data_IF_881552497480
#
_entry.id   IF_881552497480
#
_cell.length_a   1.000
_cell.length_b   1.000
_cell.length_c   1.000
_cell.angle_alpha   90.00
_cell.angle_beta   90.00
_cell.angle_gamma   90.00
#
_symmetry.space_group_name_H-M   'P 1'
#
loop_
_entity.id
_entity.type
_entity.pdbx_description
1 polymer ?
#
# COMPACT_ATOMS: atom_id res chain seq x y z
N UNK A 1 -11.53 3.64 -8.62
CA UNK A 1 -11.74 2.39 -8.99
C UNK A 1 -11.97 1.57 -7.44
N UNK A 2 -11.04 1.73 -6.47
CA UNK A 2 -11.32 0.72 -5.75
C UNK A 2 -12.81 0.98 -4.71
N UNK A 3 -13.07 2.52 -4.34
CA UNK A 3 -14.42 2.45 -4.50
C UNK A 3 -15.78 2.33 -5.20
N UNK A 4 -15.63 2.46 -6.13
CA UNK A 4 -16.47 2.09 -7.00
C UNK A 4 -16.22 0.78 -7.26
N UNK A 5 -15.70 -0.14 -7.09
CA UNK A 5 -15.82 -1.66 -6.59
C UNK A 5 -16.54 -2.33 -5.23
N UNK A 6 -15.97 -1.43 -4.12
CA UNK A 6 -16.53 -1.68 -2.94
C UNK A 6 -17.99 -1.13 -2.87
N UNK A 7 -18.51 -0.08 -3.93
CA UNK A 7 -19.86 0.28 -3.53
C UNK A 7 -20.79 -0.49 -4.52
N UNK A 8 -20.11 -1.44 -5.72
CA UNK A 8 -20.77 -1.99 -6.64
C UNK A 8 -20.97 -3.77 -6.00
N UNK A 9 -19.59 -4.03 -5.45
CA UNK A 9 -19.80 -5.08 -4.44
C UNK A 9 -20.86 -4.79 -3.09
N UNK A 10 -21.40 -4.13 -2.28
CA UNK A 10 -21.98 -3.38 -1.36
C UNK A 10 -23.54 -4.49 -2.06
N UNK A 11 -23.93 -3.98 -3.29
CA UNK A 11 -25.64 -4.45 -3.62
C UNK A 11 -25.25 -6.19 -3.86
N UNK A 12 -24.25 -6.89 -3.76
CA UNK A 12 -23.76 -8.55 -3.54
C UNK A 12 -23.87 -8.98 -2.68
N UNK A 13 -24.13 -8.19 -1.52
CA UNK A 13 -24.12 -8.60 0.26
C UNK A 13 -22.09 -8.46 0.67
N UNK A 14 -21.34 -7.59 0.45
CA UNK A 14 -20.60 -7.54 0.40
C UNK A 14 -20.53 -6.38 1.49
N UNK A 15 -19.68 -6.32 2.72
CA UNK A 15 -19.58 -5.69 4.20
C UNK A 15 -18.08 -5.72 3.89
N UNK A 16 -17.51 -4.01 4.11
CA UNK A 16 -16.35 -3.86 4.70
C UNK A 16 -16.01 -4.64 6.58
N UNK A 17 -16.94 -4.51 7.11
CA UNK A 17 -17.10 -5.17 8.35
C UNK A 17 -17.06 -6.68 8.64
N UNK A 18 -17.59 -7.72 7.68
CA UNK A 18 -17.72 -8.76 7.25
C UNK A 18 -16.10 -9.46 6.50
N UNK A 19 -15.98 -8.61 5.71
CA UNK A 19 -15.32 -9.18 4.24
C UNK A 19 -13.80 -8.80 4.50
N UNK A 20 -12.86 -9.06 4.32
CA UNK A 20 -11.36 -8.96 4.11
C UNK A 20 -11.06 -8.25 2.40
N UNK A 21 -10.02 -7.81 2.05
CA UNK A 21 -9.87 -6.79 0.92
C UNK A 21 -9.65 -7.64 0.30
N UNK A 22 -9.16 -8.70 0.37
CA UNK A 22 -8.72 -10.27 -0.44
C UNK A 22 -10.35 -10.86 -1.05
N UNK A 23 -11.40 -11.13 -0.02
CA UNK A 23 -11.97 -11.43 -0.87
C UNK A 23 -13.01 -10.58 -1.73
N UNK A 24 -13.23 -9.42 -2.37
CA UNK A 24 -13.29 -9.03 -3.73
C UNK A 24 -12.07 -9.46 -4.87
N UNK A 25 -11.19 -9.96 -4.46
CA UNK A 25 -10.51 -11.03 -5.50
C UNK A 25 -11.14 -12.28 -5.96
N UNK A 26 -12.50 -12.62 -4.78
CA UNK A 26 -13.41 -13.95 -5.33
C UNK A 26 -14.21 -14.29 -5.86
N UNK A 27 -14.51 -15.13 -6.65
CA UNK A 27 -16.04 -14.92 -7.08
C UNK A 27 -16.62 -15.58 -6.02
N UNK A 28 -16.69 -15.99 -4.84
CA UNK A 28 -17.29 -16.47 -3.94
C UNK A 28 -18.58 -15.58 -3.53
N UNK A 29 -17.43 -14.18 -3.34
CA UNK A 29 -18.19 -12.99 -2.46
C UNK A 29 -18.88 -11.57 -3.33
N UNK A 30 -18.33 -12.13 -4.42
CA UNK A 30 -18.37 -11.03 -5.57
C UNK A 30 -19.01 -11.61 -6.89
N UNK A 31 -19.67 -11.13 -8.09
CA UNK A 31 -19.64 -11.46 -9.46
C UNK A 31 -18.55 -11.86 -9.86
N UNK A 32 -17.61 -10.47 -10.15
CA UNK A 32 -16.95 -10.09 -11.07
C UNK A 32 -15.57 -9.60 -10.08
N UNK A 33 -14.49 -10.88 -9.50
CA UNK A 33 -14.09 -10.92 -9.34
C UNK A 33 -12.13 -10.40 -9.69
N UNK A 34 -12.78 -10.43 -11.30
CA UNK A 34 -11.68 -9.43 -12.21
C UNK A 34 -11.29 -8.13 -12.16
N UNK A 35 -12.64 -7.58 -11.53
CA UNK A 35 -12.09 -6.01 -11.07
C UNK A 35 -11.43 -5.32 -10.38
N UNK A 36 -11.13 -6.55 -9.41
CA UNK A 36 -10.20 -5.95 -7.64
C UNK A 36 -8.63 -6.51 -8.55
N UNK A 37 -9.02 -8.06 -9.44
CA UNK A 37 -7.62 -8.50 -10.14
C UNK A 37 -6.92 -7.68 -10.53
N UNK A 38 -7.55 -6.65 -11.88
CA UNK A 38 -7.28 -5.93 -12.51
C UNK A 38 -6.38 -4.41 -11.98
N UNK A 39 -7.14 -4.12 -10.88
CA UNK A 39 -6.98 -2.73 -10.12
C UNK A 39 -5.71 -3.10 -9.49
N UNK A 40 -5.19 -4.77 -8.65
CA UNK A 40 -4.15 -4.74 -8.50
C UNK A 40 -2.69 -4.91 -9.33
N UNK A 41 -3.03 -5.30 -10.53
CA UNK A 41 -2.31 -5.67 -11.45
C UNK A 41 -2.24 -4.03 -11.98
N UNK A 42 -2.84 -3.44 -12.22
CA UNK A 42 -2.47 -1.89 -13.07
C UNK A 42 -2.03 -0.56 -12.10
N UNK A 43 -2.86 -0.99 -10.80
CA UNK A 43 -2.58 -0.17 -9.67
C UNK A 43 -0.48 -0.41 -9.65
N UNK A 44 -0.26 -1.46 -9.22
CA UNK A 44 1.30 -2.03 -9.19
C UNK A 44 2.29 -1.75 -10.67
N UNK A 45 1.76 -1.70 -11.22
CA UNK A 45 2.41 -1.38 -12.18
C UNK A 45 2.64 0.26 -12.90
N UNK A 46 1.77 0.62 -12.35
CA UNK A 46 1.67 2.51 -12.59
C UNK A 46 1.80 2.96 -11.25
N UNK A 47 2.13 2.37 -9.98
CA UNK A 47 2.87 2.72 -9.06
C UNK A 47 4.30 2.96 -8.65
N UNK A 48 4.79 1.80 -9.92
CA UNK A 48 6.47 1.43 -10.21
C UNK A 48 7.10 2.77 -10.41
N UNK A 49 6.69 3.57 -11.57
CA UNK A 49 7.10 5.10 -12.31
C UNK A 49 7.05 5.89 -11.05
N UNK A 50 5.77 5.80 -10.36
CA UNK A 50 5.70 6.77 -9.71
C UNK A 50 6.96 6.43 -8.18
N UNK A 51 7.08 5.42 -7.79
CA UNK A 51 8.55 5.42 -6.60
C UNK A 51 9.53 6.12 -7.63
N UNK A 52 10.20 5.86 -8.03
CA UNK A 52 10.77 6.90 -8.97
C UNK A 52 11.04 8.12 -8.88
N UNK A 53 9.78 8.71 -9.56
CA UNK A 53 9.39 9.98 -10.01
C UNK A 53 9.61 10.92 -8.42
N UNK A 54 9.13 10.18 -7.46
CA UNK A 54 9.52 10.59 -5.94
C UNK A 54 10.70 10.46 -5.42
N UNK A 55 11.40 9.64 -5.52
CA UNK A 55 12.89 9.43 -5.50
C UNK A 55 13.49 10.33 -6.33
N UNK A 56 13.32 11.13 -6.97
CA UNK A 56 13.75 11.93 -8.03
C UNK A 56 13.56 13.35 -7.16
N UNK A 57 12.46 13.74 -7.14
CA UNK A 57 11.79 14.76 -6.50
C UNK A 57 12.43 14.95 -4.76
N UNK A 58 12.66 13.58 -4.39
CA UNK A 58 12.81 13.81 -2.72
C UNK A 58 14.12 13.72 -2.40
N UNK A 59 15.03 13.71 -3.77
CA UNK A 59 16.76 14.19 -3.27
C UNK A 59 16.46 15.60 -3.98
N UNK A 60 15.83 16.25 -4.37
CA UNK A 60 16.52 17.58 -4.97
C UNK A 60 15.72 18.66 -4.01
N UNK A 61 14.45 18.32 -3.64
CA UNK A 61 13.99 19.41 -2.19
C UNK A 61 15.04 19.28 -0.73
N UNK A 62 15.46 18.14 -0.44
CA UNK A 62 15.88 17.82 0.50
C UNK A 62 17.55 17.41 0.87
N UNK A 63 18.42 18.52 -0.57
CA UNK A 63 19.80 18.90 -0.74
C UNK A 63 20.49 17.40 0.04
N UNK A 64 20.62 16.20 -0.62
CA UNK A 64 20.24 15.34 -0.07
C UNK A 64 21.60 14.69 0.90
N UNK A 65 21.48 14.99 2.27
CA UNK A 65 22.80 14.23 2.44
C UNK A 65 22.71 13.09 2.86
N UNK A 66 24.09 12.35 2.83
CA UNK A 66 24.65 10.99 2.75
C UNK A 66 23.24 9.99 3.55
N UNK A 67 22.96 10.21 4.59
CA UNK A 67 21.98 9.52 5.51
C UNK A 67 20.23 9.77 4.57
N UNK A 68 19.76 10.60 4.07
CA UNK A 68 19.00 11.07 3.52
C UNK A 68 18.59 10.41 2.07
N UNK A 69 19.83 10.08 1.56
CA UNK A 69 20.17 9.46 0.22
C UNK A 69 19.80 7.95 0.22
N UNK A 70 19.59 7.17 1.48
CA UNK A 70 20.00 5.80 1.90
C UNK A 70 18.55 5.70 2.44
N UNK A 71 18.12 6.14 3.23
CA UNK A 71 16.59 6.07 3.54
C UNK A 71 15.57 6.25 2.23
N UNK A 72 15.57 7.22 1.21
CA UNK A 72 15.22 7.14 0.26
C UNK A 72 15.16 5.96 -0.79
N UNK A 73 16.50 5.66 -1.07
CA UNK A 73 16.54 4.49 -1.79
C UNK A 73 16.42 3.38 -1.04
N UNK A 74 16.07 3.13 -0.04
CA UNK A 74 15.62 2.21 0.90
C UNK A 74 14.03 2.20 0.40
N UNK A 75 13.19 3.27 0.80
CA UNK A 75 12.00 3.29 0.43
C UNK A 75 11.96 2.86 -0.80
N UNK A 76 12.17 3.33 -1.63
CA UNK A 76 12.27 3.13 -3.37
C UNK A 76 12.18 1.63 -3.13
N UNK A 77 13.37 0.92 -3.15
CA UNK A 77 13.08 -0.66 -3.16
C UNK A 77 12.61 -1.20 -2.40
N UNK A 78 11.95 -1.10 -1.12
CA UNK A 78 10.78 -1.95 -0.58
C UNK A 78 9.39 -1.32 -1.04
N UNK A 79 9.01 -0.18 -1.43
CA UNK A 79 8.15 -0.03 -2.70
C UNK A 79 7.76 -1.06 -4.08
N UNK A 80 9.41 -1.01 -4.17
CA UNK A 80 9.51 -1.78 -5.01
C UNK A 80 8.61 -3.03 -5.34
N UNK A 81 9.42 -3.59 -4.08
CA UNK A 81 8.88 -5.00 -3.29
C UNK A 81 6.89 -5.21 -3.22
N UNK A 82 7.20 -3.66 -2.24
CA UNK A 82 5.33 -4.08 -2.65
C UNK A 82 4.59 -4.28 -3.88
N UNK A 83 5.23 -2.92 -4.59
CA UNK A 83 4.06 -3.21 -6.12
C UNK A 83 4.59 -4.21 -6.83
N UNK A 84 5.63 -4.93 -6.74
CA UNK A 84 5.93 -6.36 -7.56
C UNK A 84 4.71 -7.33 -6.60
N UNK A 85 4.69 -7.30 -4.89
CA UNK A 85 3.68 -8.23 -4.54
C UNK A 85 2.20 -7.70 -4.79
N UNK A 86 1.92 -6.73 -5.00
CA UNK A 86 0.74 -6.12 -5.52
C UNK A 86 0.41 -6.53 -7.17
N UNK A 87 1.03 -6.76 -8.02
CA UNK A 87 1.28 -6.87 -9.03
C UNK A 87 0.52 -8.61 -9.41
N UNK A 88 1.93 -9.44 -8.23
CA UNK A 88 1.31 -10.75 -8.15
C UNK A 88 0.00 -11.22 -7.23
N UNK A 89 -1.10 -10.30 -6.67
CA UNK A 89 -2.14 -10.55 -5.53
C UNK A 89 -3.08 -10.23 -7.07
N UNK A 90 -2.64 -9.57 -7.97
CA UNK A 90 -3.90 -9.90 -9.44
C UNK A 90 -3.99 -10.81 -9.68
N UNK A 91 -2.30 -11.68 -9.59
CA UNK A 91 -2.77 -12.87 -10.96
C UNK A 91 -3.02 -14.06 -9.33
N UNK A 92 -2.17 -14.04 -8.62
CA UNK A 92 -2.59 -15.07 -7.14
C UNK A 92 -3.47 -14.26 -6.44
N UNK A 93 -4.75 -14.39 -7.19
CA UNK A 93 -6.31 -13.87 -6.17
C UNK A 93 -6.85 -15.15 -5.24
N UNK A 94 -7.30 -14.62 -4.15
CA UNK A 94 -8.23 -15.90 -3.80
C UNK A 94 -8.61 -17.69 -4.84
N UNK A 95 -8.62 -17.04 -5.57
CA UNK A 95 -9.68 -18.28 -6.32
C UNK A 95 -8.22 -18.79 -7.20
N UNK A 96 -7.18 -18.75 -6.68
CA UNK A 96 -5.83 -18.83 -7.90
C UNK A 96 -4.87 -18.83 -6.54
N UNK A 97 -5.04 -19.27 -5.51
CA UNK A 97 -4.35 -18.69 -4.05
C UNK A 97 -3.34 -19.81 -3.62
N UNK A 98 -3.44 -21.00 -4.65
CA UNK A 98 -2.52 -22.20 -4.51
C UNK A 98 -2.79 -22.96 -3.67
N UNK A 99 -2.07 -24.18 -2.99
CA UNK A 99 -2.04 -25.03 -2.19
C UNK A 99 -2.23 -24.31 -0.45
N UNK A 100 -3.94 -25.06 -0.01
CA UNK A 100 -3.79 -23.93 1.15
C UNK A 100 -4.04 -22.34 1.51
N UNK A 101 -3.86 -21.70 0.19
CA UNK A 101 -3.93 -20.32 0.21
C UNK A 101 -2.39 -19.33 0.07
N UNK A 102 -1.27 -20.42 0.24
CA UNK A 102 0.30 -20.01 0.55
C UNK A 102 0.38 -18.82 -0.16
N UNK A 103 0.25 -19.33 -1.67
CA UNK A 103 0.48 -18.39 -2.41
C UNK A 103 0.01 -16.71 -2.28
N UNK A 104 -1.22 -16.78 -2.06
CA UNK A 104 -1.47 -15.55 -1.58
C UNK A 104 -1.74 -15.21 -0.32
N UNK A 105 -1.20 -15.78 0.37
CA UNK A 105 -0.82 -15.12 1.99
C UNK A 105 0.61 -14.65 1.92
N UNK A 106 1.65 -15.10 1.39
CA UNK A 106 2.44 -15.15 1.06
C UNK A 106 2.81 -13.55 0.63
N UNK A 107 2.56 -13.58 -0.91
CA UNK A 107 2.33 -12.42 -1.56
C UNK A 107 1.55 -11.12 -1.29
N UNK A 108 0.56 -11.05 -0.02
CA UNK A 108 0.08 -10.57 0.60
C UNK A 108 1.20 -9.97 1.29
N UNK A 109 1.73 -10.84 2.39
CA UNK A 109 2.88 -10.20 2.92
C UNK A 109 3.73 -9.32 2.30
N UNK A 110 4.37 -9.88 1.61
CA UNK A 110 5.34 -9.00 0.49
C UNK A 110 4.65 -7.95 0.15
N UNK A 111 3.16 -7.73 -0.30
CA UNK A 111 2.64 -6.42 -0.59
C UNK A 111 2.51 -5.24 0.36
N UNK A 112 1.97 -5.79 1.35
CA UNK A 112 1.94 -5.14 2.09
C UNK A 112 3.11 -4.48 3.20
N UNK A 113 3.95 -5.49 3.56
CA UNK A 113 5.12 -5.59 4.30
C UNK A 113 5.70 -4.42 3.51
N UNK A 114 5.81 -4.59 1.90
CA UNK A 114 6.88 -3.96 1.04
C UNK A 114 6.35 -2.47 1.23
N UNK A 115 4.65 -2.24 0.73
CA UNK A 115 4.92 -0.56 0.76
C UNK A 115 4.62 -0.09 2.37
N UNK A 116 4.71 -1.11 3.52
CA UNK A 116 4.57 -0.75 5.29
C UNK A 116 5.99 -0.21 5.14
N UNK A 117 6.79 -1.18 5.09
CA UNK A 117 8.57 -0.66 4.92
C UNK A 117 8.90 0.55 4.42
N UNK A 118 8.32 0.83 3.14
CA UNK A 118 8.42 1.62 1.84
C UNK A 118 8.28 2.89 2.74
N UNK A 119 6.90 2.97 3.22
CA UNK A 119 6.41 4.25 3.62
C UNK A 119 7.29 4.65 5.39
N UNK A 120 7.71 3.55 6.39
CA UNK A 120 8.32 3.72 7.10
C UNK A 120 9.74 5.07 6.90
N UNK A 121 10.37 4.23 5.53
CA UNK A 121 11.94 4.82 5.44
C UNK A 121 11.69 6.52 4.95
N UNK A 122 10.53 6.34 3.92
CA UNK A 122 10.03 7.56 3.41
C UNK A 122 9.89 8.99 4.55
N UNK A 123 8.96 8.53 5.16
CA UNK A 123 8.31 8.79 6.43
C UNK A 123 9.92 9.30 7.38
N UNK A 124 10.81 8.34 7.67
CA UNK A 124 11.69 8.72 8.54
C UNK A 124 12.78 9.73 7.81
N UNK A 125 12.92 9.67 6.99
CA UNK A 125 13.28 10.91 5.88
C UNK A 125 13.05 11.85 5.71
N UNK A 126 11.32 12.53 6.12
CA UNK A 126 10.66 13.34 5.90
C UNK A 126 10.66 13.90 7.32
N UNK A 127 10.51 12.92 8.65
CA UNK A 127 10.43 13.53 9.85
C UNK A 127 12.06 14.32 10.03
N UNK A 128 13.04 13.71 9.63
CA UNK A 128 14.57 13.92 9.96
C UNK A 128 14.97 15.05 9.11
N UNK A 129 14.23 15.17 7.84
CA UNK A 129 14.76 16.43 7.04
C UNK A 129 14.00 17.80 8.17
N UNK A 130 15.14 18.90 7.87
CA UNK A 130 14.12 20.49 8.15
C UNK A 130 13.11 21.15 7.50
N UNK A 131 12.93 20.17 6.51
CA UNK A 131 11.37 20.63 6.34
C UNK A 131 9.62 20.64 6.87
N UNK A 132 9.45 21.59 7.50
CA UNK A 132 8.40 21.58 8.49
C UNK A 132 7.01 20.91 7.74
N UNK A 133 6.66 21.36 6.50
CA UNK A 133 5.56 21.53 6.03
C UNK A 133 5.48 19.94 5.73
N UNK A 134 6.00 18.91 5.43
CA UNK A 134 5.77 17.52 5.42
C UNK A 134 6.15 16.41 6.94
N UNK A 135 6.22 17.14 7.91
CA UNK A 135 6.60 16.63 8.93
C UNK A 135 5.32 16.03 9.33
N UNK A 136 3.95 16.61 9.65
CA UNK A 136 3.21 15.88 10.13
C UNK A 136 2.67 14.43 9.17
N UNK A 137 2.85 14.48 7.85
CA UNK A 137 2.55 13.28 6.99
C UNK A 137 3.75 12.37 7.49
N UNK A 138 4.93 12.68 7.25
CA UNK A 138 6.19 11.67 8.27
C UNK A 138 5.82 10.95 8.89
N UNK A 139 4.86 11.64 10.16
CA UNK A 139 4.29 11.40 11.42
C UNK A 139 3.52 10.20 11.25
N UNK A 140 2.62 10.52 10.40
CA UNK A 140 1.05 10.26 10.38
C UNK A 140 2.17 8.89 9.24
N UNK A 141 2.72 8.99 8.55
CA UNK A 141 3.43 7.32 7.80
C UNK A 141 4.13 6.46 8.70
N UNK A 142 4.80 7.05 9.80
CA UNK A 142 5.50 6.30 10.94
C UNK A 142 4.82 5.47 11.85
N UNK A 143 4.05 6.06 12.36
CA UNK A 143 2.74 5.55 13.21
C UNK A 143 1.66 4.48 13.15
N UNK A 144 0.52 5.22 12.21
CA UNK A 144 -0.42 4.66 11.38
C UNK A 144 -0.49 3.55 10.66
N UNK A 145 0.51 3.23 9.89
CA UNK A 145 0.43 2.08 8.96
C UNK A 145 1.21 1.17 10.21
N UNK A 146 2.40 1.10 10.79
CA UNK A 146 2.54 0.23 11.70
C UNK A 146 1.85 -0.19 12.79
N UNK A 147 1.26 0.85 13.56
CA UNK A 147 0.00 0.69 14.61
C UNK A 147 -1.09 -0.49 14.23
N UNK A 148 -1.54 0.20 12.93
CA UNK A 148 -2.51 -0.69 12.28
C UNK A 148 -1.90 -2.29 12.15
N UNK A 149 -1.04 -2.50 11.50
CA UNK A 149 -0.09 -3.71 11.28
C UNK A 149 -0.52 -4.27 11.71
N UNK A 150 0.48 -4.27 13.69
CA UNK A 150 0.49 -4.59 14.61
C UNK A 150 -0.72 -4.80 15.06
N UNK A 151 -2.13 -4.19 14.94
CA UNK A 151 -3.56 -4.64 15.15
C UNK A 151 -3.85 -5.30 14.43
N UNK A 152 -3.45 -5.31 13.16
CA UNK A 152 -4.11 -6.56 12.43
C UNK A 152 -3.19 -7.53 12.73
N UNK A 153 -1.76 -7.93 12.89
CA UNK A 153 -1.34 -9.29 13.44
C UNK A 153 -1.68 -9.65 14.31
N UNK A 154 -2.43 -8.92 15.37
CA UNK A 154 -2.93 -9.74 16.97
C UNK A 154 -4.70 -9.96 16.73
N UNK A 155 -5.58 -9.36 15.94
CA UNK A 155 -6.72 -9.57 16.37
C UNK A 155 -7.38 -9.94 14.60
N UNK A 156 -6.82 -9.93 13.63
CA UNK A 156 -7.09 -10.56 12.28
C UNK A 156 -8.45 -10.22 11.65
N UNK A 157 -9.27 -8.64 11.77
CA UNK A 157 -10.32 -8.32 12.03
C UNK A 157 -10.64 -7.60 10.76
N UNK A 158 -11.36 -7.88 9.27
CA UNK A 158 -11.64 -8.03 8.01
C UNK A 158 -11.27 -6.23 8.36
N UNK A 159 -12.10 -4.84 9.14
CA UNK A 159 -12.31 -3.54 9.31
C UNK A 159 -11.01 -3.35 9.54
N UNK A 160 -9.92 -3.80 10.23
CA UNK A 160 -8.21 -3.29 10.25
C UNK A 160 -7.84 -3.58 9.20
N UNK A 161 -7.78 -4.70 8.35
CA UNK A 161 -7.25 -4.94 6.86
C UNK A 161 -7.85 -3.60 6.21
N UNK A 162 -8.79 -3.16 6.26
CA UNK A 162 -9.67 -2.38 5.36
C UNK A 162 -8.86 -0.96 5.80
N UNK A 163 -8.57 -0.66 7.24
CA UNK A 163 -7.92 1.01 7.76
C UNK A 163 -6.41 0.65 7.38
N UNK A 164 -5.93 -0.53 7.43
CA UNK A 164 -4.44 -0.65 7.03
C UNK A 164 -3.92 -0.19 5.31
N UNK A 165 -5.13 -0.90 4.55
CA UNK A 165 -4.98 -0.46 3.18
C UNK A 165 -5.41 0.81 3.36
N UNK A 166 -6.37 1.42 3.72
CA UNK A 166 -6.85 2.66 3.41
C UNK A 166 -5.69 3.63 4.31
N UNK A 167 -4.45 3.26 5.49
CA UNK A 167 -3.63 4.26 5.52
C UNK A 167 -2.47 4.15 4.50
N UNK A 168 -2.14 3.11 4.13
CA UNK A 168 -1.25 2.91 2.79
C UNK A 168 -1.35 3.82 1.59
N UNK A 169 -2.82 3.86 1.23
CA UNK A 169 -3.05 4.24 -0.14
C UNK A 169 -3.44 6.28 0.33
N UNK A 170 -3.73 6.69 1.52
CA UNK A 170 -3.80 7.80 1.61
C UNK A 170 -2.51 8.48 2.16
N UNK A 171 -1.43 7.60 2.60
CA UNK A 171 -0.46 8.40 2.49
C UNK A 171 0.43 8.59 1.50
N UNK A 172 0.27 7.28 0.51
CA UNK A 172 0.73 7.56 -1.07
C UNK A 172 0.11 8.87 -2.06
N UNK A 173 -0.78 8.95 -2.05
CA UNK A 173 -1.67 9.72 -2.44
C UNK A 173 -1.58 11.15 -1.87
N UNK A 174 -1.47 11.42 -0.21
CA UNK A 174 -0.79 13.15 -0.12
C UNK A 174 0.77 13.09 -0.55
N UNK A 175 1.62 12.17 -0.07
CA UNK A 175 3.08 12.11 -0.53
C UNK A 175 3.17 12.51 -2.01
N UNK A 176 2.35 12.13 -2.66
CA UNK A 176 2.32 12.15 -4.29
C UNK A 176 1.86 13.94 -4.55
N UNK A 177 1.14 13.73 -4.09
CA UNK A 177 0.63 15.52 -4.30
C UNK A 177 1.19 16.67 -3.61
N UNK A 178 1.75 16.11 -2.44
CA UNK A 178 2.85 17.31 -2.25
C UNK A 178 4.31 17.27 -2.83
N UNK A 179 4.67 16.07 -3.45
CA UNK A 179 5.67 15.96 -4.18
C UNK A 179 5.41 16.58 -5.40
N UNK A 180 4.78 16.75 -6.10
CA UNK A 180 4.25 17.51 -7.49
C UNK A 180 3.93 18.54 -7.33
N UNK A 181 3.96 19.47 -6.05
CA UNK A 181 3.96 20.74 -6.03
C UNK A 181 5.39 21.51 -5.30
N UNK A 182 5.98 20.70 -4.94
CA UNK A 182 7.24 21.49 -4.59
C UNK A 182 8.43 20.93 -6.09
#
# INVERSE_FOLDING_TARGET
MLVSNVLLSSFFGFSLFLNFVSDLGSIKFIPFPYVHNLICLFGGMVSLPTNFFIRKKLRIVYKSSKHSIKFINFGVALGVIGNIGYILLGVFSLDRAGPGDIYHGIIGIISFGGYILSIFFFSLNIVLSHNCKLKNLGLFGLVVPIALLFTYCVLTIPLIEWFLLSSILLFLLLLNYYVFKL
#
